data_IF_527870974423
#
_entry.id   IF_527870974423
#
_cell.length_a   1.000
_cell.length_b   1.000
_cell.length_c   1.000
_cell.angle_alpha   90.00
_cell.angle_beta   90.00
_cell.angle_gamma   90.00
#
_symmetry.space_group_name_H-M   'P 1'
#
loop_
_entity.id
_entity.type
_entity.pdbx_description
1 polymer ?
#
# COMPACT_ATOMS: atom_id res chain seq x y z
N UNK A 1 -23.07 9.68 22.52
CA UNK A 1 -21.74 10.12 22.18
C UNK A 1 -21.25 10.29 21.24
N UNK A 2 -20.51 11.14 20.27
CA UNK A 2 -20.59 11.42 18.65
C UNK A 2 -20.09 10.08 18.60
N UNK A 3 -19.91 9.58 17.21
CA UNK A 3 -19.41 8.76 16.64
C UNK A 3 -17.81 9.46 16.26
N UNK A 4 -16.58 8.44 16.77
CA UNK A 4 -15.46 9.40 16.09
C UNK A 4 -14.65 8.17 15.35
N UNK A 5 -14.30 8.92 14.39
CA UNK A 5 -12.87 7.99 13.40
C UNK A 5 -11.66 7.52 14.74
N UNK A 6 -11.41 6.38 14.01
CA UNK A 6 -10.23 5.73 15.72
C UNK A 6 -8.53 5.91 14.46
N UNK A 7 -7.73 4.78 14.99
CA UNK A 7 -6.90 4.81 14.12
C UNK A 7 -7.14 3.80 12.85
N UNK A 8 -6.78 4.19 11.77
CA UNK A 8 -7.13 3.74 10.31
C UNK A 8 -6.22 3.39 9.55
N UNK A 9 -5.86 2.84 8.34
CA UNK A 9 -4.71 2.87 7.60
C UNK A 9 -5.45 1.75 6.58
N UNK A 10 -4.96 1.85 4.90
CA UNK A 10 -5.48 1.64 4.46
C UNK A 10 -4.08 1.28 3.17
N UNK A 11 -4.34 0.58 2.02
CA UNK A 11 -3.68 0.08 1.34
C UNK A 11 -3.48 -1.72 0.32
N UNK A 12 -2.67 -1.33 -0.33
CA UNK A 12 -2.56 -2.89 -0.73
C UNK A 12 -1.58 -4.06 -0.24
N UNK A 13 -2.93 -4.92 0.24
CA UNK A 13 -2.09 -6.13 0.34
C UNK A 13 -1.67 -7.37 -0.82
N UNK A 14 -0.73 -8.13 -0.43
CA UNK A 14 -0.36 -9.27 -0.93
C UNK A 14 0.02 -8.92 -2.58
N UNK A 15 0.75 -8.27 -2.73
CA UNK A 15 1.38 -8.15 -3.91
C UNK A 15 2.56 -8.57 -4.03
N UNK A 16 2.20 -10.08 -4.83
CA UNK A 16 3.28 -10.80 -4.96
C UNK A 16 4.49 -10.49 -6.57
N UNK A 17 5.35 -10.37 -5.83
CA UNK A 17 6.93 -9.47 -6.71
C UNK A 17 8.29 -10.83 -6.65
N UNK A 18 8.71 -11.09 -8.05
CA UNK A 18 9.76 -12.00 -8.37
C UNK A 18 10.82 -10.79 -8.97
N UNK A 19 12.30 -10.81 -8.06
CA UNK A 19 13.21 -10.49 -8.69
C UNK A 19 14.41 -11.50 -9.10
N UNK A 20 14.33 -10.82 -10.14
CA UNK A 20 15.51 -11.40 -10.72
C UNK A 20 16.83 -10.81 -11.05
N UNK A 21 17.96 -11.09 -10.37
CA UNK A 21 19.23 -10.44 -10.50
C UNK A 21 20.31 -11.48 -11.79
N UNK A 22 20.58 -11.06 -12.79
CA UNK A 22 21.50 -11.83 -13.79
C UNK A 22 22.87 -10.57 -13.82
N UNK A 23 23.63 -11.41 -12.76
CA UNK A 23 24.64 -10.94 -12.84
C UNK A 23 25.90 -12.16 -13.28
N UNK A 24 26.27 -12.19 -14.59
CA UNK A 24 27.51 -13.22 -14.71
C UNK A 24 26.25 -14.72 -15.22
N UNK A 25 27.41 -15.18 -15.08
CA UNK A 25 26.55 -17.10 -15.54
C UNK A 25 25.26 -17.52 -14.34
N UNK A 26 25.25 -16.93 -13.34
CA UNK A 26 24.38 -17.70 -12.13
C UNK A 26 23.28 -16.52 -11.71
N UNK A 27 22.00 -17.02 -12.27
CA UNK A 27 21.33 -16.20 -12.01
C UNK A 27 20.08 -15.91 -10.47
N UNK A 28 20.20 -15.07 -9.71
CA UNK A 28 19.38 -15.30 -8.72
C UNK A 28 18.11 -14.57 -8.57
N UNK A 29 17.50 -15.18 -7.55
CA UNK A 29 16.12 -14.95 -7.35
C UNK A 29 15.56 -14.68 -6.24
N UNK A 30 14.73 -13.88 -5.72
CA UNK A 30 13.65 -13.54 -4.98
C UNK A 30 12.51 -13.26 -5.04
N UNK A 31 11.77 -14.03 -4.59
CA UNK A 31 9.99 -14.02 -4.56
C UNK A 31 9.57 -13.62 -3.06
N UNK A 32 8.47 -12.56 -3.38
CA UNK A 32 8.05 -11.74 -1.98
C UNK A 32 6.71 -11.68 -2.31
N UNK A 33 5.99 -11.60 -1.35
CA UNK A 33 4.35 -11.75 -1.00
C UNK A 33 4.92 -9.91 -0.27
N UNK A 34 3.96 -9.05 -0.60
CA UNK A 34 4.43 -7.38 -0.14
C UNK A 34 2.85 -7.25 -0.18
N UNK A 35 2.60 -6.76 1.54
CA UNK A 35 1.69 -5.59 1.80
C UNK A 35 2.14 -4.30 2.51
N UNK A 36 1.34 -3.21 2.05
CA UNK A 36 2.20 -2.15 2.04
C UNK A 36 0.84 -1.19 3.06
N UNK A 37 0.38 -0.55 3.78
CA UNK A 37 -0.13 -0.15 4.55
C UNK A 37 0.46 1.99 4.80
N UNK A 38 -0.59 2.76 4.33
CA UNK A 38 -0.28 4.29 4.81
C UNK A 38 -1.76 4.27 5.86
N UNK A 39 -0.83 5.61 6.72
CA UNK A 39 -1.95 6.12 8.03
C UNK A 39 -1.27 7.59 7.70
N UNK A 40 -2.06 8.93 7.93
CA UNK A 40 -2.24 9.55 7.85
C UNK A 40 -3.26 10.92 8.25
N UNK A 41 -3.48 12.21 7.51
CA UNK A 41 -4.53 12.53 7.85
C UNK A 41 -5.75 12.16 6.35
N UNK A 42 -6.86 11.36 7.10
CA UNK A 42 -7.83 10.88 6.40
C UNK A 42 -9.35 11.39 6.90
N UNK A 43 -9.63 12.06 7.91
CA UNK A 43 -10.57 12.48 8.11
C UNK A 43 -11.77 12.93 7.03
N UNK A 44 -11.32 13.58 5.69
CA UNK A 44 -12.14 13.91 4.92
C UNK A 44 -12.42 13.05 3.88
N UNK A 45 -11.63 12.13 3.73
CA UNK A 45 -12.30 10.97 3.28
C UNK A 45 -12.88 9.96 4.05
N UNK A 46 -12.98 9.54 4.84
CA UNK A 46 -13.97 8.76 5.92
C UNK A 46 -15.34 9.98 6.52
N UNK A 47 -15.58 10.98 6.63
CA UNK A 47 -16.52 12.02 6.84
C UNK A 47 -17.16 12.49 5.83
N UNK A 48 -16.38 12.51 4.19
CA UNK A 48 -17.00 13.82 2.98
C UNK A 48 -16.63 12.68 2.03
N UNK A 49 -15.64 11.64 1.86
CA UNK A 49 -15.61 11.26 0.59
C UNK A 49 -14.70 12.04 -0.22
N UNK A 50 -13.90 12.84 0.26
CA UNK A 50 -12.96 13.40 -0.54
C UNK A 50 -11.53 12.88 -0.44
N UNK A 51 -10.91 12.24 -2.10
CA UNK A 51 -9.99 11.79 -1.78
C UNK A 51 -8.42 12.13 -2.25
N UNK A 52 -8.47 13.67 -2.16
CA UNK A 52 -7.46 14.52 -2.34
C UNK A 52 -6.35 14.05 -1.20
N UNK A 53 -6.49 13.64 -0.45
CA UNK A 53 -5.16 13.15 0.07
C UNK A 53 -4.81 11.42 0.16
N UNK A 54 -5.95 10.94 -0.67
CA UNK A 54 -5.95 9.59 -0.97
C UNK A 54 -4.73 8.95 -1.87
N UNK A 55 -3.66 8.63 -1.91
CA UNK A 55 -2.98 7.89 -2.82
C UNK A 55 -3.17 6.34 -3.18
N UNK A 56 -4.25 6.34 -4.83
CA UNK A 56 -4.63 5.27 -5.04
C UNK A 56 -3.49 3.82 -4.73
N UNK A 57 -4.40 3.13 -3.63
CA UNK A 57 -3.92 1.36 -3.29
C UNK A 57 -3.25 0.69 -4.92
N UNK A 58 -3.55 0.89 -6.13
CA UNK A 58 -2.85 0.55 -7.26
C UNK A 58 -1.47 0.96 -7.61
N UNK A 59 -1.27 2.64 -7.27
CA UNK A 59 -0.40 3.32 -6.60
C UNK A 59 0.66 2.93 -6.03
N UNK A 60 0.13 2.49 -4.93
CA UNK A 60 1.23 2.02 -4.03
C UNK A 60 1.50 0.25 -4.77
N UNK A 61 1.17 -0.08 -5.73
CA UNK A 61 1.68 -1.27 -6.20
C UNK A 61 2.38 -1.17 -7.13
N UNK A 62 3.03 -0.09 -7.87
CA UNK A 62 3.21 0.22 -8.80
C UNK A 62 4.88 0.55 -8.60
#
# INVERSE_FOLDING_TARGET
>A
MPTILGQNQYGKAENRVVKIVRDGDTHHIKDLNVSVALSGDMDDVHYSGSNANVLPTDTTKN
#
